data_IF_431886667978
#
_entry.id   IF_431886667978
#
_cell.length_a   1.000
_cell.length_b   1.000
_cell.length_c   1.000
_cell.angle_alpha   90.00
_cell.angle_beta   90.00
_cell.angle_gamma   90.00
#
_symmetry.space_group_name_H-M   'P 1'
#
loop_
_entity.id
_entity.type
_entity.pdbx_description
1 polymer ?
#
# COMPACT_ATOMS: atom_id res chain seq x y z
N UNK A 1 -27.41 -7.36 -10.29
CA UNK A 1 -25.64 -7.86 -10.63
C UNK A 1 -24.95 -8.93 -10.75
N UNK A 2 -24.64 -10.05 -9.54
CA UNK A 2 -24.87 -11.40 -9.35
C UNK A 2 -26.02 -11.96 -10.06
N UNK A 3 -26.86 -12.35 -10.20
CA UNK A 3 -27.92 -12.88 -11.10
C UNK A 3 -27.52 -12.34 -12.53
N UNK A 4 -27.31 -11.83 -13.19
CA UNK A 4 -26.70 -11.14 -14.72
C UNK A 4 -25.49 -12.20 -14.55
N UNK A 5 -24.81 -11.79 -13.82
CA UNK A 5 -23.18 -12.38 -14.19
C UNK A 5 -23.19 -13.84 -13.87
N UNK A 6 -24.13 -14.41 -13.19
CA UNK A 6 -23.92 -16.14 -13.10
C UNK A 6 -25.02 -16.51 -14.26
N UNK A 7 -25.68 -15.78 -14.82
CA UNK A 7 -26.75 -15.88 -16.51
C UNK A 7 -25.70 -15.66 -17.89
N UNK A 8 -24.52 -14.90 -17.90
CA UNK A 8 -23.34 -14.54 -18.45
C UNK A 8 -22.28 -15.24 -18.11
N UNK A 9 -21.98 -16.54 -17.38
CA UNK A 9 -20.72 -16.49 -17.24
C UNK A 9 -20.13 -17.05 -17.61
N UNK A 10 -19.01 -17.18 -17.91
CA UNK A 10 -17.99 -17.43 -18.75
C UNK A 10 -16.63 -18.58 -17.96
N UNK A 11 -17.08 -19.94 -18.85
CA UNK A 11 -15.85 -20.83 -17.88
C UNK A 11 -14.45 -20.52 -18.46
N UNK A 12 -13.53 -20.05 -17.77
CA UNK A 12 -12.03 -19.66 -17.73
C UNK A 12 -12.23 -18.42 -18.02
N UNK A 13 -13.61 -17.75 -18.00
CA UNK A 13 -13.39 -16.35 -18.34
C UNK A 13 -13.16 -15.35 -17.23
N UNK A 14 -12.82 -14.00 -17.18
CA UNK A 14 -12.67 -13.00 -16.25
C UNK A 14 -14.26 -12.91 -15.88
N UNK A 15 -15.12 -12.72 -15.03
CA UNK A 15 -16.45 -12.59 -14.36
C UNK A 15 -16.45 -11.73 -13.48
N UNK A 16 -16.27 -10.81 -14.07
CA UNK A 16 -16.42 -9.26 -12.99
C UNK A 16 -17.22 -8.21 -12.93
N UNK A 17 -17.85 -8.13 -11.67
CA UNK A 17 -19.16 -6.93 -11.72
C UNK A 17 -18.46 -5.44 -11.36
N UNK A 18 -18.17 -4.62 -11.93
CA UNK A 18 -17.51 -2.94 -11.91
C UNK A 18 -18.87 -2.37 -11.27
N UNK A 19 -18.77 -2.18 -10.14
CA UNK A 19 -19.47 -1.03 -9.41
C UNK A 19 -19.46 0.09 -9.18
N UNK A 20 -20.14 1.15 -10.11
CA UNK A 20 -19.47 2.53 -10.02
C UNK A 20 -20.81 2.97 -8.77
N UNK A 21 -20.74 3.48 -7.91
CA UNK A 21 -21.52 4.21 -6.60
C UNK A 21 -20.92 5.13 -5.98
N UNK A 22 -22.04 6.23 -5.47
CA UNK A 22 -21.69 7.45 -4.27
C UNK A 22 -21.21 6.76 -2.93
N UNK A 23 -21.04 5.36 -2.73
CA UNK A 23 -21.42 4.57 -1.23
C UNK A 23 -22.57 4.45 -0.70
N UNK A 24 -23.48 5.43 -0.93
CA UNK A 24 -25.13 4.50 -0.10
C UNK A 24 -25.97 3.90 -0.35
N UNK A 25 -25.13 2.81 0.38
CA UNK A 25 -26.19 1.57 0.33
C UNK A 25 -27.26 1.27 1.26
N UNK A 26 -28.34 1.84 0.84
CA UNK A 26 -29.71 2.33 1.35
C UNK A 26 -30.23 1.05 1.26
N UNK A 27 -29.97 0.06 0.43
CA UNK A 27 -31.18 -0.84 -0.30
C UNK A 27 -30.51 -2.44 -0.36
N UNK A 28 -31.09 -3.57 0.72
CA UNK A 28 -30.26 -4.56 0.61
C UNK A 28 -30.39 -5.43 1.99
N UNK A 29 -29.25 -6.38 2.25
CA UNK A 29 -28.79 -6.84 3.05
C UNK A 29 -28.00 -6.07 4.21
N UNK A 30 -28.76 -5.62 4.98
CA UNK A 30 -28.32 -4.46 6.27
C UNK A 30 -27.22 -4.14 7.01
N UNK A 31 -26.75 -5.86 6.88
CA UNK A 31 -25.36 -5.96 7.59
C UNK A 31 -24.27 -5.94 6.99
N UNK A 32 -23.31 -5.27 7.36
CA UNK A 32 -21.56 -5.60 6.22
C UNK A 32 -21.27 -6.78 6.56
N UNK A 33 -21.95 -7.57 7.55
CA UNK A 33 -21.55 -9.37 7.96
C UNK A 33 -22.39 -9.82 6.71
N UNK A 34 -23.64 -10.11 6.33
CA UNK A 34 -24.08 -10.39 4.89
C UNK A 34 -23.53 -10.41 3.59
N UNK A 35 -23.49 -8.68 3.86
CA UNK A 35 -22.71 -8.40 2.45
C UNK A 35 -21.25 -8.97 2.32
N UNK A 36 -20.86 -9.25 2.89
CA UNK A 36 -19.17 -10.04 2.85
C UNK A 36 -19.30 -11.73 2.48
N UNK A 37 -20.32 -11.96 3.46
CA UNK A 37 -20.78 -13.63 3.04
C UNK A 37 -21.17 -13.29 1.37
N UNK A 38 -21.93 -12.52 1.48
CA UNK A 38 -22.67 -12.94 0.08
C UNK A 38 -21.10 -12.36 -1.16
N UNK A 39 -20.61 -11.45 -1.23
CA UNK A 39 -19.21 -11.20 -1.77
C UNK A 39 -18.76 -12.63 -1.83
N UNK A 40 -17.86 -12.69 -0.81
CA UNK A 40 -17.13 -14.16 -0.67
C UNK A 40 -17.89 -15.45 -1.31
N UNK A 41 -18.97 -16.09 -0.91
CA UNK A 41 -19.41 -16.61 -1.57
C UNK A 41 -19.77 -16.59 -3.20
N UNK A 42 -19.58 -15.48 -3.93
CA UNK A 42 -19.72 -15.00 -5.51
C UNK A 42 -18.89 -15.05 -5.63
N UNK A 43 -17.53 -14.55 -4.96
CA UNK A 43 -16.04 -14.88 -5.62
C UNK A 43 -15.68 -16.28 -5.42
N UNK A 44 -15.50 -17.47 -4.93
CA UNK A 44 -15.79 -18.52 -4.77
C UNK A 44 -16.41 -19.51 -5.78
N UNK A 45 -17.47 -18.80 -6.55
CA UNK A 45 -18.08 -19.21 -7.47
C UNK A 45 -17.61 -18.38 -9.17
N UNK A 46 -16.19 -17.83 -8.95
CA UNK A 46 -15.74 -17.02 -10.14
C UNK A 46 -16.41 -16.10 -10.54
N UNK A 47 -17.12 -15.23 -9.51
CA UNK A 47 -17.14 -13.79 -9.92
C UNK A 47 -17.17 -12.93 -9.00
N UNK A 48 -16.07 -11.88 -9.65
CA UNK A 48 -15.40 -11.20 -8.66
C UNK A 48 -15.95 -9.59 -9.44
N UNK A 49 -15.77 -8.55 -8.18
CA UNK A 49 -15.92 -7.23 -7.45
C UNK A 49 -15.28 -6.21 -8.00
N UNK A 50 -15.47 -5.05 -8.55
CA UNK A 50 -14.47 -4.30 -8.32
C UNK A 50 -15.27 -2.96 -8.28
N UNK A 51 -14.74 -1.99 -6.86
CA UNK A 51 -15.73 -1.21 -6.83
C UNK A 51 -15.41 0.47 -6.89
N UNK A 52 -16.13 1.21 -7.71
CA UNK A 52 -15.56 2.98 -7.81
C UNK A 52 -16.41 3.82 -7.04
N UNK A 53 -15.54 4.31 -5.91
CA UNK A 53 -16.57 5.60 -5.62
C UNK A 53 -16.53 6.36 -6.68
N UNK A 54 -17.65 7.99 -6.45
CA UNK A 54 -17.68 8.91 -7.12
C UNK A 54 -18.01 9.87 -6.20
N UNK A 55 -18.15 11.02 -6.61
CA UNK A 55 -18.98 11.88 -5.37
C UNK A 55 -18.41 13.36 -4.51
N UNK A 56 -18.97 14.29 -3.68
CA UNK A 56 -18.59 15.06 -3.23
C UNK A 56 -18.39 15.18 -1.78
N UNK A 57 -18.64 13.86 -1.09
CA UNK A 57 -19.37 13.61 0.65
C UNK A 57 -18.92 12.93 1.05
N UNK A 58 -19.48 12.93 2.42
CA UNK A 58 -19.06 11.47 3.27
C UNK A 58 -19.04 10.23 3.17
N UNK A 59 -17.91 9.82 2.60
CA UNK A 59 -17.73 8.55 2.03
C UNK A 59 -17.88 7.44 3.40
N UNK A 60 -18.51 6.53 3.14
CA UNK A 60 -17.73 4.83 3.80
C UNK A 60 -17.39 4.06 3.18
N UNK A 61 -16.35 5.04 2.50
CA UNK A 61 -15.17 4.30 2.29
C UNK A 61 -14.64 3.18 2.97
N UNK A 62 -14.63 2.86 3.54
CA UNK A 62 -14.22 1.20 4.26
C UNK A 62 -15.43 0.44 4.21
N UNK A 63 -16.72 0.76 3.50
CA UNK A 63 -17.50 -0.14 3.07
C UNK A 63 -17.63 -0.42 1.84
N UNK A 64 -16.84 0.39 1.08
CA UNK A 64 -16.64 -0.27 -0.57
C UNK A 64 -15.06 -0.78 -0.87
N UNK A 65 -14.27 -0.50 0.23
CA UNK A 65 -13.14 -0.96 0.44
C UNK A 65 -13.20 -2.54 0.97
N UNK A 66 -14.17 -3.17 2.04
CA UNK A 66 -13.90 -4.21 2.42
C UNK A 66 -15.12 -5.10 1.68
N UNK A 67 -16.04 -4.31 0.65
CA UNK A 67 -16.69 -5.07 -0.50
C UNK A 67 -15.65 -5.40 -1.49
N UNK A 68 -15.13 -4.69 -2.00
CA UNK A 68 -13.95 -4.59 -2.97
C UNK A 68 -13.09 -6.11 -2.23
N UNK A 69 -12.50 -5.80 -1.64
CA UNK A 69 -10.93 -6.74 -1.01
C UNK A 69 -11.98 -8.07 -0.58
N UNK A 70 -13.53 -8.19 -0.44
CA UNK A 70 -13.97 -9.28 0.08
C UNK A 70 -14.11 -10.30 -0.88
N UNK A 71 -14.29 -9.81 -2.50
CA UNK A 71 -14.66 -9.44 -3.69
C UNK A 71 -13.63 -9.97 -4.40
N UNK A 72 -12.06 -10.20 -3.81
CA UNK A 72 -10.60 -10.44 -4.41
C UNK A 72 -10.86 -9.16 -6.22
N UNK A 73 -11.03 -8.20 -5.53
CA UNK A 73 -11.06 -7.06 -6.30
C UNK A 73 -10.65 -5.45 -6.10
N UNK A 74 -10.60 -4.56 -6.64
CA UNK A 74 -9.74 -3.58 -6.32
C UNK A 74 -11.28 -2.14 -6.09
N UNK A 75 -10.46 -1.44 -5.04
CA UNK A 75 -11.60 -0.49 -4.67
C UNK A 75 -10.91 0.76 -5.32
N UNK A 76 -11.55 1.65 -6.06
CA UNK A 76 -10.70 2.90 -6.36
C UNK A 76 -11.91 4.04 -6.16
N UNK A 77 -11.25 5.32 -6.07
CA UNK A 77 -12.02 6.67 -5.51
C UNK A 77 -11.68 7.29 -6.98
N UNK A 78 -12.75 7.89 -7.40
CA UNK A 78 -12.55 8.64 -8.40
C UNK A 78 -13.12 9.94 -8.41
N UNK A 79 -12.30 11.21 -8.39
CA UNK A 79 -13.02 12.74 -7.99
C UNK A 79 -12.91 13.59 -9.22
N UNK A 80 -11.82 13.30 -9.98
CA UNK A 80 -11.91 13.71 -11.21
C UNK A 80 -11.67 12.92 -12.46
N UNK A 81 -11.15 13.52 -13.77
CA UNK A 81 -11.07 12.83 -14.90
C UNK A 81 -10.31 12.76 -15.06
N UNK A 82 -9.15 12.71 -14.47
CA UNK A 82 -7.63 12.13 -14.77
C UNK A 82 -7.38 10.91 -13.78
N UNK A 83 -8.26 10.90 -12.47
CA UNK A 83 -8.37 9.67 -11.92
C UNK A 83 -9.25 8.80 -12.34
N UNK A 84 -9.92 8.86 -13.20
CA UNK A 84 -10.88 8.25 -14.13
C UNK A 84 -10.47 6.90 -15.08
N UNK A 85 -9.52 7.98 -15.63
CA UNK A 85 -8.33 7.52 -16.55
C UNK A 85 -7.38 6.70 -16.27
N UNK A 86 -6.83 6.94 -15.31
CA UNK A 86 -5.98 6.27 -14.28
C UNK A 86 -6.25 4.94 -13.97
N UNK A 87 -7.50 4.79 -13.37
CA UNK A 87 -7.79 3.61 -12.88
C UNK A 87 -8.75 2.67 -14.24
N UNK A 88 -8.67 3.65 -15.06
CA UNK A 88 -9.92 2.67 -15.65
C UNK A 88 -9.05 2.62 -17.33
N UNK A 89 -7.93 3.06 -17.79
CA UNK A 89 -7.64 3.16 -18.77
C UNK A 89 -5.92 2.35 -18.52
N UNK A 90 -5.42 3.24 -17.91
CA UNK A 90 -3.86 3.43 -17.39
C UNK A 90 -3.00 1.87 -16.72
N UNK A 91 -4.10 1.70 -15.53
CA UNK A 91 -3.93 0.83 -14.36
C UNK A 91 -5.06 -0.20 -14.61
N UNK A 92 -6.01 -0.33 -15.87
CA UNK A 92 -7.45 -1.39 -15.91
C UNK A 92 -6.61 -3.01 -16.34
N UNK A 93 -5.17 -2.38 -16.92
CA UNK A 93 -5.21 -4.54 -16.86
C UNK A 93 -4.58 -5.02 -15.77
N UNK A 94 -4.23 -4.13 -14.57
CA UNK A 94 -3.85 -4.25 -13.44
C UNK A 94 -4.72 -4.99 -12.36
N UNK A 95 -5.91 -4.23 -12.49
CA UNK A 95 -6.55 -3.96 -11.69
C UNK A 95 -7.83 -5.04 -12.09
N UNK A 96 -8.06 -5.91 -13.38
CA UNK A 96 -8.91 -6.93 -14.10
C UNK A 96 -8.62 -8.14 -14.07
N UNK A 97 -7.30 -7.95 -13.87
CA UNK A 97 -6.24 -9.39 -14.68
C UNK A 97 -5.66 -9.96 -13.21
N UNK A 98 -6.32 -10.81 -12.05
CA UNK A 98 -5.27 -10.98 -10.58
C UNK A 98 -4.92 -12.51 -11.50
N UNK A 99 -2.96 -12.36 -11.02
CA UNK A 99 -2.05 -13.17 -11.41
C UNK A 99 -1.61 -13.77 -9.75
N UNK A 100 -2.17 -13.52 -9.08
CA UNK A 100 -1.49 -13.89 -8.08
C UNK A 100 -2.61 -13.40 -6.69
N UNK A 101 -3.31 -14.45 -5.92
CA UNK A 101 -3.94 -14.15 -4.96
C UNK A 101 -3.84 -14.23 -3.22
N UNK A 102 -4.09 -13.87 -2.77
CA UNK A 102 -3.64 -14.41 -0.66
C UNK A 102 -1.67 -13.50 -0.98
N UNK A 103 -1.70 -12.48 -1.40
CA UNK A 103 0.15 -12.34 -1.20
C UNK A 103 0.14 -11.33 -0.49
N UNK A 104 0.99 -11.98 0.15
CA UNK A 104 1.71 -12.01 1.92
C UNK A 104 2.92 -11.77 1.64
N UNK A 105 3.61 -10.54 2.47
CA UNK A 105 4.77 -9.87 2.29
C UNK A 105 5.05 -10.11 3.75
N UNK A 106 6.51 -10.96 4.12
CA UNK A 106 7.39 -10.59 5.59
C UNK A 106 8.95 -10.28 4.81
N UNK A 107 8.79 -9.08 6.17
CA UNK A 107 10.87 -8.67 5.99
C UNK A 107 11.55 -9.36 7.13
N UNK A 108 12.35 -9.97 6.99
CA UNK A 108 13.37 -9.47 7.60
C UNK A 108 14.78 -8.76 7.61
N UNK A 109 15.31 -7.87 8.20
CA UNK A 109 15.95 -7.34 8.45
C UNK A 109 17.47 -8.24 8.96
N UNK A 110 18.64 -7.79 8.50
CA UNK A 110 19.39 -8.00 8.89
C UNK A 110 20.23 -7.23 10.48
N UNK A 111 20.08 -8.01 11.24
CA UNK A 111 20.25 -7.49 12.94
C UNK A 111 21.90 -6.91 12.81
N UNK A 112 22.84 -7.40 12.07
CA UNK A 112 24.48 -7.09 11.76
C UNK A 112 24.11 -5.35 11.29
N UNK A 113 23.77 -5.05 10.28
CA UNK A 113 22.89 -3.79 9.62
C UNK A 113 21.87 -3.17 10.22
N UNK A 114 20.79 -3.52 10.77
CA UNK A 114 19.53 -2.38 11.30
C UNK A 114 18.97 -2.92 12.44
N UNK A 115 19.34 -1.91 13.36
CA UNK A 115 19.12 -2.32 15.07
C UNK A 115 17.43 -1.60 15.32
N UNK A 116 17.13 -1.26 14.05
CA UNK A 116 15.53 -1.04 14.43
C UNK A 116 14.60 -0.47 12.75
N UNK A 117 13.60 -0.66 12.58
CA UNK A 117 13.11 -0.54 11.71
C UNK A 117 11.29 -0.23 11.84
N UNK A 118 10.44 0.87 10.57
CA UNK A 118 9.72 1.61 11.24
C UNK A 118 8.85 1.22 9.55
N UNK A 119 7.65 0.40 9.33
CA UNK A 119 6.65 0.67 7.96
C UNK A 119 6.23 2.00 7.79
N UNK A 120 6.52 2.71 7.10
CA UNK A 120 5.87 4.33 7.08
C UNK A 120 4.50 4.20 5.69
N UNK A 121 3.06 4.00 6.19
CA UNK A 121 2.17 3.85 5.74
C UNK A 121 2.13 2.16 5.68
N UNK A 122 1.23 2.00 5.10
CA UNK A 122 0.59 0.63 4.99
C UNK A 122 0.45 -0.48 6.28
N UNK A 123 -0.25 0.43 7.59
CA UNK A 123 0.17 -0.07 8.57
C UNK A 123 -1.00 -0.66 8.65
N UNK A 124 -2.66 -0.54 8.03
CA UNK A 124 -3.44 -1.64 8.30
C UNK A 124 -3.24 -2.66 7.73
N UNK A 125 -2.05 -3.09 6.96
CA UNK A 125 -2.33 -4.08 6.20
C UNK A 125 -1.01 -5.05 6.67
N UNK A 126 -0.62 -4.66 7.73
CA UNK A 126 0.40 -5.52 8.67
C UNK A 126 -0.19 -6.65 9.22
N UNK A 127 0.28 -7.81 8.44
CA UNK A 127 -0.16 -9.20 9.04
C UNK A 127 1.24 -9.53 10.39
N UNK A 128 0.37 -10.29 11.00
CA UNK A 128 0.76 -10.87 12.54
C UNK A 128 1.72 -12.03 11.86
N UNK A 129 3.23 -12.03 12.44
CA UNK A 129 4.37 -13.23 12.00
C UNK A 129 3.88 -14.76 12.03
N UNK A 130 2.28 -14.97 12.26
CA UNK A 130 1.64 -16.22 12.58
C UNK A 130 0.84 -16.39 11.27
N UNK A 131 0.48 -15.02 11.09
CA UNK A 131 -0.53 -14.93 9.61
C UNK A 131 0.38 -15.45 8.75
N UNK A 132 1.41 -15.07 8.71
CA UNK A 132 2.04 -15.26 7.61
C UNK A 132 2.34 -16.73 6.93
N UNK A 133 2.34 -18.11 7.54
CA UNK A 133 2.34 -19.18 6.98
C UNK A 133 0.67 -20.07 7.01
N UNK A 134 -0.16 -19.29 7.67
CA UNK A 134 -1.68 -19.85 7.54
C UNK A 134 -2.09 -19.22 5.99
N UNK A 135 -2.20 -20.65 5.11
CA UNK A 135 -2.92 -20.42 3.88
C UNK A 135 -4.56 -20.48 4.38
N UNK A 136 -5.68 -19.75 5.31
CA UNK A 136 -6.66 -19.83 5.45
C UNK A 136 -6.69 -18.29 5.67
N UNK A 137 -5.91 -17.42 5.64
CA UNK A 137 -5.66 -16.19 6.19
C UNK A 137 -6.03 -15.48 4.71
N UNK A 138 -6.59 -14.55 4.19
CA UNK A 138 -6.70 -14.01 3.26
C UNK A 138 -5.94 -12.80 3.15
N UNK A 139 -5.84 -12.53 1.84
CA UNK A 139 -4.58 -11.10 1.67
C UNK A 139 -4.75 -10.41 1.00
N UNK A 140 -4.01 -9.74 0.21
CA UNK A 140 -3.78 -8.84 -1.05
C UNK A 140 -3.93 -9.79 -2.43
N UNK A 141 -4.38 -8.60 -2.99
CA UNK A 141 -4.86 -9.45 -4.83
C UNK A 141 -3.05 -8.84 -5.36
N UNK A 142 -2.98 -9.08 -6.38
CA UNK A 142 -2.39 -8.80 -7.32
C UNK A 142 -2.71 -8.94 -8.29
N UNK A 143 -2.54 -8.22 -9.86
CA UNK A 143 -2.77 -8.09 -11.04
C UNK A 143 -0.95 -7.91 -12.29
N UNK A 144 -1.53 -7.98 -13.24
CA UNK A 144 -0.60 -8.19 -14.19
C UNK A 144 -0.33 -6.32 -14.22
N UNK A 145 0.99 -6.05 -13.68
CA UNK A 145 1.71 -4.91 -13.96
C UNK A 145 1.50 -4.33 -12.64
N UNK A 146 0.77 -4.70 -11.60
CA UNK A 146 0.53 -4.04 -10.47
C UNK A 146 2.37 -4.29 -9.73
N UNK A 147 1.98 -2.41 -9.58
CA UNK A 147 3.38 -2.87 -8.44
C UNK A 147 3.15 -2.15 -7.14
N UNK A 148 3.74 -2.45 -6.03
CA UNK A 148 3.72 -2.00 -4.83
C UNK A 148 5.22 -1.54 -4.09
N UNK A 149 4.59 -0.45 -3.23
CA UNK A 149 6.08 0.47 -2.85
C UNK A 149 5.53 0.20 -1.32
N UNK A 150 6.85 -0.24 -0.69
CA UNK A 150 6.94 0.07 0.79
C UNK A 150 7.68 0.47 1.15
N UNK A 151 7.85 1.82 1.94
CA UNK A 151 8.59 2.72 2.76
C UNK A 151 9.04 1.90 4.03
N UNK A 152 10.49 2.22 4.40
CA UNK A 152 10.68 1.97 5.79
C UNK A 152 11.98 3.29 6.17
N UNK A 153 11.64 3.25 7.75
CA UNK A 153 12.40 3.79 8.47
C UNK A 153 13.62 3.00 8.56
N UNK A 154 14.98 3.21 9.07
CA UNK A 154 15.74 2.31 9.18
C UNK A 154 16.83 2.82 10.49
N UNK A 155 16.82 2.74 11.29
CA UNK A 155 17.97 2.64 12.45
C UNK A 155 19.07 1.62 11.71
N UNK A 156 20.32 2.17 11.62
CA UNK A 156 21.92 1.76 12.01
C UNK A 156 22.07 0.82 12.72
N UNK A 157 22.91 -0.33 12.55
CA UNK A 157 23.13 -1.05 13.66
C UNK A 157 24.09 -0.30 14.58
N UNK A 158 24.94 0.36 14.27
CA UNK A 158 25.97 1.02 14.67
C UNK A 158 25.57 2.22 14.53
N UNK A 159 24.43 2.75 14.96
CA UNK A 159 23.52 4.30 15.19
C UNK A 159 23.68 4.41 16.68
N UNK A 160 24.15 5.74 17.06
CA UNK A 160 23.86 5.72 18.48
C UNK A 160 22.77 6.36 18.88
N UNK A 161 21.28 6.57 17.92
CA UNK A 161 20.26 6.39 18.46
C UNK A 161 19.73 5.66 19.15
N UNK A 162 18.96 6.22 20.25
CA UNK A 162 18.43 5.59 21.30
C UNK A 162 17.03 4.83 20.80
N UNK A 163 16.43 3.66 20.54
CA UNK A 163 15.17 3.48 20.33
C UNK A 163 14.51 3.02 21.92
N UNK A 164 14.03 4.15 21.94
CA UNK A 164 12.63 4.23 23.37
C UNK A 164 12.54 3.08 23.86
N UNK A 165 13.32 3.42 25.38
CA UNK A 165 12.72 2.62 26.77
C UNK A 165 12.56 1.28 26.66
N UNK A 166 12.99 0.19 26.51
CA UNK A 166 12.72 -1.09 26.56
C UNK A 166 14.01 -1.50 27.13
N UNK A 167 14.01 -2.10 28.37
CA UNK A 167 14.84 -2.59 29.73
C UNK A 167 15.50 -3.60 28.77
N UNK A 168 17.03 -3.52 28.39
CA UNK A 168 17.73 -4.24 27.93
C UNK A 168 17.61 -5.91 28.41
N UNK A 169 16.66 -6.90 27.26
CA UNK A 169 16.33 -8.07 27.73
C UNK A 169 17.77 -9.20 27.93
N UNK A 170 17.54 -9.19 29.78
CA UNK A 170 18.36 -10.08 30.42
C UNK A 170 19.01 -11.37 29.42
N UNK A 171 18.97 -12.09 28.44
CA UNK A 171 18.91 -13.11 28.03
C UNK A 171 20.00 -13.16 26.71
N UNK A 172 19.38 -11.56 26.30
CA UNK A 172 19.67 -10.89 24.74
C UNK A 172 21.34 -10.71 25.12
N UNK A 173 22.36 -11.50 24.50
CA UNK A 173 23.69 -10.80 23.66
C UNK A 173 22.97 -9.23 23.19
N UNK A 174 23.09 -8.31 23.80
CA UNK A 174 23.37 -6.97 22.80
C UNK A 174 24.58 -6.74 22.31
N UNK A 175 25.59 -7.27 21.96
CA UNK A 175 27.02 -7.25 21.08
C UNK A 175 26.87 -5.84 20.34
N UNK A 176 27.10 -4.61 20.91
CA UNK A 176 27.45 -3.26 19.91
C UNK A 176 28.15 -3.83 19.04
N UNK A 177 28.15 -4.06 17.92
CA UNK A 177 29.02 -4.12 16.45
C UNK A 177 29.19 -3.44 16.53
N UNK A 178 30.29 -2.69 16.39
CA UNK A 178 31.17 -1.17 16.17
C UNK A 178 31.75 -1.39 14.57
N UNK A 179 31.54 -2.46 13.78
CA UNK A 179 31.57 -2.24 12.29
C UNK A 179 30.47 -2.96 11.76
N UNK A 180 29.64 -2.09 10.73
CA UNK A 180 28.34 -2.84 9.74
C UNK A 180 29.10 -3.35 8.79
N UNK A 181 29.34 -4.61 8.55
CA UNK A 181 30.08 -5.43 7.10
C UNK A 181 28.98 -4.90 5.77
N UNK A 182 29.19 -3.72 4.98
CA UNK A 182 28.29 -3.43 4.60
C UNK A 182 28.19 -4.10 3.15
N UNK A 183 29.24 -5.51 3.08
CA UNK A 183 29.29 -6.25 1.87
C UNK A 183 27.76 -7.48 2.25
N UNK A 184 27.48 -7.59 3.81
CA UNK A 184 26.09 -8.45 3.69
C UNK A 184 24.84 -7.95 3.50
N UNK A 185 23.64 -8.87 3.81
CA UNK A 185 22.22 -8.70 3.25
C UNK A 185 21.87 -7.68 4.44
N UNK A 186 21.05 -6.21 3.48
CA UNK A 186 20.01 -5.82 4.19
C UNK A 186 19.28 -5.87 4.79
N UNK A 187 18.34 -7.52 3.79
CA UNK A 187 17.13 -7.81 4.61
C UNK A 187 17.22 -9.10 3.63
N UNK A 188 15.81 -10.16 4.19
CA UNK A 188 15.45 -11.30 3.09
C UNK A 188 14.09 -10.44 2.90
N UNK A 189 13.39 -10.51 1.43
CA UNK A 189 11.73 -10.62 1.39
C UNK A 189 11.43 -11.95 1.30
N UNK A 190 10.63 -12.16 1.52
CA UNK A 190 9.68 -13.46 1.79
C UNK A 190 7.99 -13.19 1.12
N UNK A 191 8.15 -13.75 0.48
CA UNK A 191 6.73 -13.36 -0.21
C UNK A 191 6.29 -14.98 -0.32
N UNK A 192 4.64 -15.15 -0.10
CA UNK A 192 3.90 -15.98 -0.27
C UNK A 192 2.54 -15.54 -1.18
N UNK A 193 1.74 -16.28 -2.14
CA UNK A 193 0.85 -15.91 -3.18
C UNK A 193 0.08 -17.08 -3.61
N UNK A 194 -0.66 -17.44 -3.97
CA UNK A 194 -1.87 -18.62 -4.78
C UNK A 194 -1.88 -18.55 -6.09
N UNK A 195 -1.81 -19.00 -6.52
CA UNK A 195 -2.33 -19.30 -8.56
C UNK A 195 -4.08 -18.66 -7.89
N UNK A 196 -4.10 -17.99 -9.43
CA UNK A 196 -5.45 -17.17 -9.64
C UNK A 196 -6.20 -18.47 -9.34
N UNK A 197 -6.36 -19.71 -9.90
CA UNK A 197 -7.44 -20.64 -9.23
C UNK A 197 -6.66 -22.16 -8.49
N UNK A 198 -5.66 -21.78 -7.68
CA UNK A 198 -4.84 -22.51 -6.97
C UNK A 198 -5.43 -22.20 -5.52
N UNK A 199 -5.49 -23.24 -4.37
CA UNK A 199 -5.49 -23.47 -3.26
C UNK A 199 -4.47 -23.70 -2.46
N UNK A 200 -3.20 -23.66 -2.56
CA UNK A 200 -2.52 -24.06 -1.77
C UNK A 200 -0.99 -22.70 -2.42
N UNK A 201 -0.35 -22.55 -1.06
CA UNK A 201 0.22 -21.50 -1.85
C UNK A 201 1.90 -21.50 -1.90
N UNK A 202 2.34 -20.62 -2.46
CA UNK A 202 3.87 -20.72 -3.19
C UNK A 202 4.49 -19.75 -2.24
N UNK A 203 5.63 -20.34 -1.99
CA UNK A 203 6.85 -19.26 -1.26
C UNK A 203 7.87 -19.02 -1.69
N UNK A 204 8.27 -18.09 -1.87
CA UNK A 204 9.30 -16.80 -2.70
C UNK A 204 10.32 -16.49 -1.73
N UNK A 205 11.36 -16.35 -1.32
CA UNK A 205 12.51 -15.51 -0.89
C UNK A 205 13.17 -15.06 -1.88
N UNK A 206 13.66 -13.80 -1.27
CA UNK A 206 14.94 -12.95 -2.47
C UNK A 206 16.10 -12.05 -0.80
N UNK A 207 17.38 -12.35 -0.66
CA UNK A 207 17.93 -11.60 -0.23
C UNK A 207 18.30 -10.40 -1.04
N UNK A 208 18.17 -9.16 -0.35
CA UNK A 208 18.60 -8.20 -0.72
C UNK A 208 19.78 -7.37 -0.09
N UNK A 209 20.96 -7.12 -1.07
CA UNK A 209 21.72 -6.13 -0.63
C UNK A 209 21.69 -4.48 -0.73
N UNK A 210 21.88 -3.78 -0.12
CA UNK A 210 21.63 -2.50 0.09
C UNK A 210 22.89 -1.81 0.59
N UNK A 211 22.79 -0.18 0.30
CA UNK A 211 23.84 0.73 1.04
C UNK A 211 23.13 1.88 1.19
N UNK A 212 23.85 2.61 2.37
CA UNK A 212 23.27 3.74 2.36
C UNK A 212 23.82 4.55 1.80
N UNK A 213 22.67 5.56 0.72
CA UNK A 213 23.32 6.79 -0.28
C UNK A 213 22.73 7.56 0.34
N UNK A 214 23.54 8.98 0.03
CA UNK A 214 23.32 10.21 0.28
C UNK A 214 21.79 10.59 -0.68
N UNK A 215 20.97 11.52 -0.13
CA UNK A 215 20.00 12.07 -0.91
C UNK A 215 19.92 12.00 -2.19
N UNK A 216 20.84 13.10 -2.82
CA UNK A 216 21.41 13.33 -3.99
C UNK A 216 21.88 11.95 -5.14
N UNK A 217 22.15 10.93 -4.44
CA UNK A 217 22.62 9.64 -5.18
C UNK A 217 21.56 8.70 -5.46
N UNK A 218 20.00 9.03 -4.48
CA UNK A 218 19.09 8.13 -4.73
C UNK A 218 18.62 8.03 -6.16
N UNK A 219 17.21 7.69 -6.53
CA UNK A 219 17.01 7.73 -7.87
C UNK A 219 15.87 8.78 -7.42
N UNK A 220 15.31 9.10 -8.46
CA UNK A 220 14.08 10.13 -8.55
C UNK A 220 12.96 9.49 -8.07
N UNK A 221 13.01 8.56 -8.51
CA UNK A 221 11.83 7.61 -7.78
C UNK A 221 11.73 7.73 -6.25
N UNK A 222 12.73 7.65 -5.95
CA UNK A 222 12.75 7.06 -4.48
C UNK A 222 12.69 8.76 -3.58
N UNK A 223 13.30 9.34 -4.36
CA UNK A 223 12.90 10.98 -3.37
C UNK A 223 11.55 11.51 -3.45
N UNK A 224 10.86 10.73 -4.78
CA UNK A 224 9.56 11.36 -5.81
C UNK A 224 8.47 10.59 -4.29
N UNK A 225 8.44 9.16 -3.99
CA UNK A 225 7.94 8.67 -3.07
C UNK A 225 8.25 8.87 -1.64
N UNK A 226 9.37 9.63 -1.56
CA UNK A 226 9.48 9.91 0.21
C UNK A 226 8.87 11.33 0.25
N UNK A 227 8.96 12.10 -1.09
CA UNK A 227 8.10 13.74 -0.37
C UNK A 227 6.65 12.97 -0.79
N UNK A 228 6.02 12.18 -1.30
CA UNK A 228 4.72 11.56 -0.78
C UNK A 228 4.36 11.18 0.33
N UNK A 229 5.28 10.57 0.88
CA UNK A 229 5.10 10.30 2.70
C UNK A 229 5.31 10.97 3.73
N UNK A 230 6.00 11.78 3.54
CA UNK A 230 6.53 13.11 4.26
C UNK A 230 5.37 14.12 4.11
N UNK A 231 4.46 14.18 3.12
CA UNK A 231 3.92 15.21 2.90
C UNK A 231 2.67 14.29 3.64
N UNK A 232 2.29 13.35 3.79
CA UNK A 232 1.23 12.24 4.56
C UNK A 232 1.89 12.04 6.39
N UNK A 233 2.86 12.40 6.56
CA UNK A 233 3.23 12.49 7.94
C UNK A 233 2.78 13.89 8.40
N UNK A 234 2.77 14.95 7.68
CA UNK A 234 2.72 16.54 8.11
C UNK A 234 0.91 16.31 7.87
N UNK A 235 0.41 16.11 7.08
CA UNK A 235 -1.03 16.07 7.00
C UNK A 235 -1.54 15.30 8.37
N UNK A 236 -0.69 14.28 8.87
CA UNK A 236 -1.24 13.11 9.88
C UNK A 236 -0.86 14.19 11.11
N UNK A 237 -0.42 15.02 11.29
CA UNK A 237 0.60 15.85 12.21
C UNK A 237 1.44 14.91 13.44
N UNK A 238 1.64 13.67 12.29
CA UNK A 238 3.08 12.53 13.36
C UNK A 238 3.87 12.64 13.58
N UNK A 239 3.29 12.30 14.84
CA UNK A 239 4.93 12.59 15.70
C UNK A 239 6.32 12.00 15.54
N UNK A 240 6.40 11.20 14.49
CA UNK A 240 7.45 11.05 13.82
C UNK A 240 7.75 12.23 12.16
N UNK A 241 6.85 12.95 12.15
CA UNK A 241 7.20 13.80 11.21
C UNK A 241 8.73 15.17 11.44
N UNK A 242 8.73 14.66 12.73
CA UNK A 242 10.17 15.44 13.35
C UNK A 242 10.06 16.96 12.70
N UNK A 243 10.87 17.57 11.97
CA UNK A 243 11.05 19.03 12.00
C UNK A 243 10.53 19.24 10.37
N UNK A 244 9.83 17.99 9.17
CA UNK A 244 9.54 18.37 7.66
C UNK A 244 8.30 19.72 8.02
N UNK A 245 8.72 19.74 6.90
CA UNK A 245 7.95 21.35 6.34
C UNK A 245 7.14 20.70 4.77
N UNK A 246 6.23 21.67 4.65
CA UNK A 246 5.88 22.18 3.05
C UNK A 246 6.30 22.09 2.09
N UNK A 247 7.47 23.16 2.40
CA UNK A 247 8.51 23.28 1.79
C UNK A 247 9.43 22.83 1.02
N UNK A 248 9.86 21.62 2.01
CA UNK A 248 10.61 20.36 2.02
C UNK A 248 10.32 19.52 1.12
N UNK A 249 8.69 19.68 1.29
CA UNK A 249 8.20 18.34 0.46
C UNK A 249 8.05 18.72 -1.09
N UNK A 250 7.90 20.56 -1.04
CA UNK A 250 8.01 20.99 -1.86
C UNK A 250 9.28 21.14 -3.49
N UNK A 251 10.13 21.02 -2.21
CA UNK A 251 11.57 20.58 -3.05
C UNK A 251 12.27 19.55 -3.61
N UNK A 252 11.60 18.33 -2.46
CA UNK A 252 12.18 17.69 -2.91
C UNK A 252 11.23 16.91 -4.26
N UNK A 253 9.98 16.59 -4.15
CA UNK A 253 8.98 16.69 -5.34
C UNK A 253 9.41 17.16 -6.40
N UNK A 254 9.47 18.59 -6.41
CA UNK A 254 9.89 19.32 -7.66
C UNK A 254 11.43 18.72 -8.49
N UNK A 255 12.24 18.39 -7.23
CA UNK A 255 13.81 17.89 -8.09
C UNK A 255 13.72 16.75 -8.24
N UNK A 256 12.48 15.68 -7.71
CA UNK A 256 12.43 14.56 -8.00
C UNK A 256 11.63 14.42 -9.03
N UNK A 257 10.83 15.26 -10.07
CA UNK A 257 9.71 14.94 -10.47
C UNK A 257 9.89 14.47 -11.68
N UNK A 258 11.21 14.46 -12.50
CA UNK A 258 11.63 13.64 -13.62
C UNK A 258 10.63 13.82 -14.77
N UNK A 259 10.74 12.57 -15.28
CA UNK A 259 9.59 11.96 -16.75
C UNK A 259 7.88 12.04 -16.24
N UNK A 260 7.13 12.72 -16.26
CA UNK A 260 6.12 12.46 -16.02
C UNK A 260 4.93 12.83 -17.23
N UNK A 261 4.93 11.36 -18.37
CA UNK A 261 4.34 11.47 -19.45
C UNK A 261 2.47 11.57 -18.95
N UNK A 262 1.92 11.49 -18.09
CA UNK A 262 0.74 11.32 -17.56
C UNK A 262 0.53 12.54 -16.88
N UNK A 263 1.40 12.99 -16.45
CA UNK A 263 0.87 14.48 -15.22
C UNK A 263 0.81 14.21 -13.54
N UNK A 264 0.59 12.93 -12.91
CA UNK A 264 0.80 12.65 -12.06
C UNK A 264 1.56 13.21 -11.04
N UNK A 265 2.80 13.43 -11.34
CA UNK A 265 3.90 13.65 -10.31
C UNK A 265 3.87 15.51 -10.26
N UNK A 266 3.29 15.89 -11.73
CA UNK A 266 3.07 17.21 -11.37
C UNK A 266 1.49 17.61 -10.41
N UNK A 267 0.35 16.83 -10.49
CA UNK A 267 -0.66 17.03 -10.40
C UNK A 267 -0.65 17.06 -8.30
N UNK A 268 0.35 15.96 -8.08
CA UNK A 268 0.70 16.16 -6.60
C UNK A 268 1.21 17.40 -6.30
N UNK A 269 1.87 18.18 -6.62
CA UNK A 269 2.56 19.56 -6.66
C UNK A 269 1.62 20.67 -6.46
N UNK A 270 0.78 20.56 -6.99
CA UNK A 270 -0.12 21.46 -7.50
C UNK A 270 -0.97 20.96 -6.04
N UNK A 271 -1.45 19.44 -5.74
CA UNK A 271 -2.27 19.49 -4.30
C UNK A 271 -0.95 20.06 -3.59
N UNK A 272 0.00 19.50 -2.96
CA UNK A 272 1.35 20.45 -2.00
C UNK A 272 0.99 22.01 -1.99
N UNK A 273 0.80 22.60 -2.86
CA UNK A 273 1.40 24.20 -2.61
C UNK A 273 -0.21 24.33 -2.52
N UNK A 274 -1.78 23.63 -3.19
CA UNK A 274 -2.53 24.32 -2.34
C UNK A 274 -2.93 24.11 -1.16
N UNK A 275 -2.22 22.65 -0.13
CA UNK A 275 -2.37 22.47 1.42
C UNK A 275 -1.87 23.65 2.00
N UNK A 276 -0.63 24.30 1.56
CA UNK A 276 0.55 25.14 1.99
C UNK A 276 -0.49 26.88 2.19
N UNK A 277 -0.86 26.73 0.84
CA UNK A 277 -1.82 28.06 0.40
C UNK A 277 -2.93 28.36 1.79
N UNK A 278 -3.87 26.22 2.01
CA UNK A 278 -4.60 26.72 2.55
C UNK A 278 -4.31 26.45 4.39
N UNK A 279 -3.40 26.22 4.41
CA UNK A 279 -3.14 26.04 5.81
C UNK A 279 -2.29 27.52 6.49
N UNK A 280 -1.83 27.78 5.39
CA UNK A 280 -1.44 29.72 5.88
C UNK A 280 -2.58 30.12 6.12
N UNK A 281 -3.40 30.17 5.33
CA UNK A 281 -4.80 30.67 5.44
C UNK A 281 -5.48 30.59 6.48
N UNK A 282 -5.50 29.20 7.07
CA UNK A 282 -5.82 28.88 8.58
C UNK A 282 -5.21 29.60 9.55
N UNK A 283 -3.57 29.55 9.70
CA UNK A 283 -2.60 30.27 10.44
C UNK A 283 -3.04 32.19 11.01
N UNK A 284 -3.34 32.78 10.14
CA UNK A 284 -3.66 34.15 9.70
C UNK A 284 -5.18 34.34 10.50
N UNK A 285 -5.38 33.38 11.28
CA UNK A 285 -6.99 33.19 11.58
C UNK A 285 -6.91 33.03 13.33
#
# INVERSE_FOLDING_TARGET
>A
AYKVAEENFIEDGNNRIILATDGDFNVGVSSNAEMERLVEKKRDNGVFITVLGFGMGNYKDDKMEIIADKGNGNYAYIDNIMEARKVLVSEFGGTLFTIAKDVKFQLEFNPERVKAYRLIGYENRLLNDEDFNDDKKDAGEMGAGHNVTALYELIPAGSKESISSIDPLKYQQNQEKSKINSNSELLTVKLRYKQPDGSTSTKFEKAVKGKVLDQESTTESFRFSAAVAEFGLILRNSQYKNDASIEDVIKLAQHSRGEDPEGYRGEFLQIVKTAESLIDMRAEK
#
